data_IF_796526648503
#
_entry.id   IF_796526648503
#
_cell.length_a   1.000
_cell.length_b   1.000
_cell.length_c   1.000
_cell.angle_alpha   90.00
_cell.angle_beta   90.00
_cell.angle_gamma   90.00
#
_symmetry.space_group_name_H-M   'P 1'
#
loop_
_entity.id
_entity.type
_entity.pdbx_description
1 polymer ?
#
# COMPACT_ATOMS: atom_id res chain seq x y z
N UNK A 1 -61.23 3.82 -26.79
CA UNK A 1 -61.09 1.67 -27.08
C UNK A 1 -59.66 1.67 -27.12
N UNK A 2 -59.15 0.77 -26.67
CA UNK A 2 -58.29 0.02 -26.54
C UNK A 2 -58.23 -1.17 -27.47
N UNK A 3 -57.75 -0.89 -28.63
CA UNK A 3 -57.60 -2.67 -29.20
C UNK A 3 -56.98 -3.27 -28.91
N UNK A 4 -56.53 -4.59 -29.48
CA UNK A 4 -56.13 -5.99 -28.65
C UNK A 4 -54.88 -5.74 -28.90
N UNK A 5 -53.85 -4.99 -28.99
CA UNK A 5 -52.67 -4.86 -29.09
C UNK A 5 -52.14 -3.69 -28.32
N UNK A 6 -52.14 -3.97 -27.04
CA UNK A 6 -51.31 -2.96 -26.45
C UNK A 6 -49.55 -2.35 -27.49
N UNK A 7 -49.22 -1.25 -27.67
CA UNK A 7 -48.08 -0.85 -28.30
C UNK A 7 -47.33 -0.99 -27.07
N UNK A 8 -46.36 -1.73 -26.95
CA UNK A 8 -45.07 -2.11 -26.27
C UNK A 8 -44.19 -0.68 -26.05
N UNK A 9 -43.97 -0.08 -25.32
CA UNK A 9 -43.11 0.90 -25.28
C UNK A 9 -41.99 0.62 -25.91
N UNK A 10 -41.65 1.81 -26.89
CA UNK A 10 -40.08 1.52 -27.76
C UNK A 10 -39.27 1.19 -26.10
N UNK A 11 -38.26 0.23 -26.71
CA UNK A 11 -37.47 0.33 -25.99
C UNK A 11 -36.50 1.44 -25.99
N UNK A 12 -36.10 2.51 -25.36
CA UNK A 12 -35.36 3.26 -25.15
C UNK A 12 -33.61 2.67 -24.79
N UNK A 13 -33.33 1.74 -25.37
CA UNK A 13 -32.24 1.45 -25.99
C UNK A 13 -31.52 1.33 -27.33
N UNK A 14 -31.81 2.23 -27.94
CA UNK A 14 -31.44 2.27 -29.53
C UNK A 14 -29.83 2.48 -29.24
N UNK A 15 -29.14 2.77 -29.15
CA UNK A 15 -28.00 2.81 -29.03
C UNK A 15 -27.42 1.74 -28.61
N UNK A 16 -26.61 1.22 -29.67
CA UNK A 16 -26.00 -0.19 -29.59
C UNK A 16 -24.75 0.09 -29.22
N UNK A 17 -24.55 -0.36 -27.98
CA UNK A 17 -22.60 -0.39 -27.47
C UNK A 17 -22.49 -2.07 -27.90
N UNK A 18 -21.70 -2.15 -28.80
CA UNK A 18 -21.10 -3.35 -28.88
C UNK A 18 -19.77 -4.14 -28.39
N UNK A 19 -20.19 -4.50 -27.23
CA UNK A 19 -19.27 -4.79 -25.72
C UNK A 19 -19.57 -6.24 -25.85
N UNK A 20 -18.84 -6.80 -26.06
CA UNK A 20 -18.80 -8.62 -25.66
C UNK A 20 -18.73 -9.14 -24.10
N UNK A 21 -19.31 -9.92 -23.66
CA UNK A 21 -19.55 -10.26 -22.00
C UNK A 21 -18.19 -11.18 -21.48
N UNK A 22 -17.51 -11.57 -23.37
CA UNK A 22 -16.28 -11.73 -22.48
C UNK A 22 -15.13 -11.62 -23.21
N UNK A 23 -13.83 -11.50 -22.37
CA UNK A 23 -12.66 -10.82 -23.62
C UNK A 23 -11.95 -12.19 -24.24
N UNK A 24 -11.63 -11.32 -25.35
CA UNK A 24 -11.01 -12.64 -26.29
C UNK A 24 -9.05 -13.39 -25.76
N UNK A 25 -9.03 -13.99 -26.95
CA UNK A 25 -7.48 -14.81 -25.91
C UNK A 25 -6.49 -13.94 -26.48
N UNK A 26 -6.42 -13.03 -27.35
CA UNK A 26 -5.07 -11.67 -27.10
C UNK A 26 -5.48 -10.49 -26.30
N UNK A 27 -6.68 -10.06 -26.17
CA UNK A 27 -7.18 -9.51 -25.33
C UNK A 27 -6.83 -9.85 -23.74
N UNK A 28 -7.36 -11.25 -23.39
CA UNK A 28 -6.47 -11.88 -22.00
C UNK A 28 -5.22 -12.24 -21.80
N UNK A 29 -4.39 -12.50 -22.88
CA UNK A 29 -2.48 -12.41 -23.00
C UNK A 29 -2.45 -10.79 -22.70
N UNK A 30 -2.74 -9.61 -23.84
CA UNK A 30 -2.15 -8.39 -23.09
C UNK A 30 -2.97 -7.99 -21.88
N UNK A 31 -3.64 -8.47 -21.17
CA UNK A 31 -4.47 -7.76 -19.54
C UNK A 31 -3.33 -9.02 -18.83
N UNK A 32 -2.85 -10.18 -18.96
CA UNK A 32 -1.34 -10.92 -18.05
C UNK A 32 -0.43 -10.25 -18.17
N UNK A 33 0.08 -9.54 -19.85
CA UNK A 33 1.01 -8.72 -19.75
C UNK A 33 0.96 -7.95 -19.15
N UNK A 34 -0.10 -6.82 -18.84
CA UNK A 34 -0.07 -5.49 -18.20
C UNK A 34 -0.11 -6.01 -16.77
N UNK A 35 -0.45 -6.96 -15.89
CA UNK A 35 -0.52 -7.43 -14.41
C UNK A 35 0.71 -7.59 -14.14
N UNK A 36 1.57 -8.49 -15.41
CA UNK A 36 2.94 -8.69 -15.14
C UNK A 36 4.09 -7.59 -14.86
N UNK A 37 3.88 -6.45 -15.84
CA UNK A 37 4.26 -5.06 -16.31
C UNK A 37 4.47 -4.09 -14.85
N UNK A 38 3.11 -4.41 -14.11
CA UNK A 38 2.93 -3.71 -13.00
C UNK A 38 3.98 -4.18 -11.64
N UNK A 39 3.61 -6.03 -11.79
CA UNK A 39 4.89 -6.55 -11.03
C UNK A 39 6.06 -6.08 -10.63
N UNK A 40 6.34 -5.63 -12.20
CA UNK A 40 8.13 -5.94 -12.73
C UNK A 40 8.37 -4.47 -12.35
N UNK A 41 7.66 -3.89 -12.32
CA UNK A 41 7.80 -1.95 -11.92
C UNK A 41 7.50 -2.05 -9.96
N UNK A 42 6.79 -3.02 -9.41
CA UNK A 42 6.87 -2.93 -7.95
C UNK A 42 8.13 -3.37 -7.73
N UNK A 43 8.49 -4.75 -8.05
CA UNK A 43 9.82 -5.35 -7.78
C UNK A 43 11.06 -4.22 -7.97
N UNK A 44 11.08 -3.93 -9.47
CA UNK A 44 12.16 -2.87 -9.45
C UNK A 44 12.33 -1.65 -8.45
N UNK A 45 11.26 -1.49 -7.97
CA UNK A 45 11.04 -0.14 -7.35
C UNK A 45 11.67 -0.20 -5.92
N UNK A 46 10.96 -1.77 -5.53
CA UNK A 46 11.94 -2.32 -4.05
C UNK A 46 13.14 -2.49 -4.00
N UNK A 47 13.60 -3.01 -5.21
CA UNK A 47 15.19 -3.33 -5.42
C UNK A 47 16.01 -2.60 -5.33
N UNK A 48 15.62 -0.81 -5.46
CA UNK A 48 16.21 0.10 -6.15
C UNK A 48 16.28 1.07 -4.64
N UNK A 49 15.19 0.80 -4.13
CA UNK A 49 15.40 1.36 -2.73
C UNK A 49 15.95 0.69 -1.97
N UNK A 50 16.11 -0.67 -1.52
CA UNK A 50 17.12 -1.17 -1.40
C UNK A 50 18.89 -1.22 -1.38
N UNK A 51 19.28 -1.01 -2.72
CA UNK A 51 19.81 -0.88 -3.08
C UNK A 51 20.83 0.60 -2.59
N UNK A 52 19.96 1.67 -3.49
CA UNK A 52 20.30 3.24 -2.59
C UNK A 52 20.28 3.22 -1.12
N UNK A 53 19.49 2.38 -0.07
CA UNK A 53 20.13 2.25 1.25
C UNK A 53 21.63 1.35 1.04
N UNK A 54 22.23 0.37 0.77
CA UNK A 54 23.35 -0.05 0.73
C UNK A 54 24.44 0.65 0.15
N UNK A 55 24.17 1.25 -1.10
CA UNK A 55 25.04 2.04 -1.74
C UNK A 55 25.62 3.65 -1.17
N UNK A 56 24.83 3.82 -0.08
CA UNK A 56 24.88 4.91 0.80
C UNK A 56 24.77 6.01 0.27
N UNK A 57 23.69 6.65 -0.15
CA UNK A 57 23.29 7.84 -0.77
C UNK A 57 24.64 8.94 -0.29
N UNK A 58 25.78 9.54 -0.53
CA UNK A 58 26.25 10.65 -1.04
C UNK A 58 25.51 12.12 -0.79
N UNK A 59 25.73 12.31 0.47
CA UNK A 59 25.35 13.95 1.01
C UNK A 59 24.64 14.68 0.16
N UNK A 60 23.13 15.30 0.35
CA UNK A 60 22.51 15.85 -0.24
C UNK A 60 23.33 17.27 -0.54
N UNK A 61 22.68 18.03 -1.82
CA UNK A 61 23.91 18.79 -1.78
C UNK A 61 23.52 20.43 -0.76
N UNK A 62 22.47 20.10 0.18
CA UNK A 62 22.27 20.66 1.97
C UNK A 62 23.16 20.45 2.72
N UNK A 63 23.54 19.12 2.74
CA UNK A 63 24.50 18.46 3.68
C UNK A 63 25.47 18.80 2.64
N UNK A 64 25.83 19.05 2.11
CA UNK A 64 27.54 19.67 1.73
C UNK A 64 27.63 21.05 2.16
N UNK A 65 26.65 21.89 1.67
CA UNK A 65 26.57 23.17 2.07
C UNK A 65 26.61 23.21 3.42
N UNK A 66 26.08 22.62 4.37
CA UNK A 66 26.01 22.35 5.70
C UNK A 66 27.61 22.27 6.57
N UNK A 67 28.06 21.30 5.72
CA UNK A 67 29.48 21.29 6.14
C UNK A 67 30.88 22.38 5.79
N UNK A 68 30.43 23.12 4.64
CA UNK A 68 31.74 23.62 4.36
C UNK A 68 31.46 25.29 4.98
N UNK A 69 30.41 25.08 6.09
CA UNK A 69 30.46 26.31 7.06
C UNK A 69 31.35 25.85 8.21
N UNK A 70 32.37 26.29 8.83
CA UNK A 70 33.09 26.46 9.81
C UNK A 70 32.50 25.63 11.34
N UNK A 71 32.46 24.23 11.65
CA UNK A 71 32.11 24.05 12.57
C UNK A 71 32.85 24.76 13.73
N UNK A 72 32.53 26.08 14.28
CA UNK A 72 32.88 26.74 14.98
C UNK A 72 32.79 25.98 16.31
N UNK A 73 33.44 25.76 16.95
CA UNK A 73 34.13 25.19 18.40
C UNK A 73 34.15 26.28 19.40
N UNK A 74 32.76 26.16 19.49
CA UNK A 74 32.08 26.91 20.75
C UNK A 74 32.82 25.83 21.60
N UNK A 75 34.18 26.45 22.11
CA UNK A 75 34.38 25.83 23.47
C UNK A 75 33.41 27.38 24.49
N UNK A 76 32.51 27.12 24.42
CA UNK A 76 31.58 27.71 25.76
C UNK A 76 31.46 27.03 27.19
N UNK A 77 31.65 26.45 27.70
CA UNK A 77 31.19 25.71 29.25
C UNK A 77 30.27 26.63 29.69
N UNK A 78 29.38 26.12 29.52
CA UNK A 78 28.02 26.60 30.50
C UNK A 78 27.26 24.79 30.15
N UNK A 79 27.65 24.18 31.72
CA UNK A 79 26.76 23.30 32.72
C UNK A 79 26.63 21.84 31.75
N UNK A 80 27.13 21.08 31.97
CA UNK A 80 27.13 19.39 32.38
C UNK A 80 26.02 18.47 31.40
N UNK A 81 25.70 18.89 30.20
CA UNK A 81 25.17 17.69 29.08
C UNK A 81 25.74 16.60 29.30
N UNK A 82 25.37 15.50 30.19
CA UNK A 82 25.70 13.65 29.58
C UNK A 82 25.90 13.31 28.28
N UNK A 83 26.77 12.65 27.92
CA UNK A 83 26.69 12.08 26.83
C UNK A 83 25.96 11.11 26.70
N UNK A 84 25.66 10.55 24.98
CA UNK A 84 24.87 9.74 25.35
C UNK A 84 25.31 8.11 25.57
N UNK A 85 26.40 8.02 25.41
CA UNK A 85 27.44 6.97 25.94
C UNK A 85 27.32 7.40 27.53
N UNK A 86 27.50 8.63 28.24
CA UNK A 86 27.41 8.57 29.98
C UNK A 86 26.38 7.68 30.25
N UNK A 87 25.37 8.45 29.61
CA UNK A 87 23.70 7.92 29.92
C UNK A 87 23.46 6.50 29.98
N UNK A 88 24.27 5.92 28.71
CA UNK A 88 23.86 4.57 28.85
C UNK A 88 24.57 3.57 30.24
N UNK A 89 25.71 4.09 30.44
CA UNK A 89 26.21 3.76 31.57
C UNK A 89 25.48 3.74 32.97
N UNK A 90 24.64 4.66 33.22
CA UNK A 90 23.83 5.28 34.70
C UNK A 90 22.77 4.41 34.81
N UNK A 91 22.64 3.83 35.75
CA UNK A 91 20.82 3.59 36.35
C UNK A 91 19.95 5.08 35.89
N UNK A 92 19.95 6.04 36.29
CA UNK A 92 19.17 7.19 35.85
C UNK A 92 19.17 7.44 34.80
N UNK A 93 20.88 7.29 33.86
CA UNK A 93 20.63 7.83 32.31
C UNK A 93 19.95 6.56 31.54
N UNK A 94 19.63 4.93 32.10
CA UNK A 94 18.90 4.47 31.60
C UNK A 94 17.54 4.56 31.44
N UNK A 95 16.99 5.36 33.28
CA UNK A 95 15.72 5.72 33.29
C UNK A 95 15.47 6.71 32.00
N UNK A 96 16.05 7.92 32.11
CA UNK A 96 15.72 9.23 31.12
C UNK A 96 15.66 8.01 29.75
N UNK A 97 16.69 7.42 29.48
CA UNK A 97 16.59 7.34 28.11
C UNK A 97 15.34 6.22 27.34
N UNK A 98 14.79 5.59 28.63
CA UNK A 98 13.15 4.79 28.39
C UNK A 98 12.61 5.89 29.28
N UNK A 99 12.50 6.77 29.36
CA UNK A 99 11.56 7.81 29.66
C UNK A 99 11.00 8.38 28.08
N UNK A 100 12.47 9.11 27.60
CA UNK A 100 12.59 9.69 26.41
C UNK A 100 12.26 8.66 25.24
N UNK A 101 11.71 7.58 25.37
CA UNK A 101 11.41 6.45 24.27
C UNK A 101 9.68 6.31 24.71
N UNK A 102 9.65 6.49 25.70
CA UNK A 102 7.88 6.05 25.87
C UNK A 102 7.73 7.82 26.00
N UNK A 103 7.95 8.96 25.92
CA UNK A 103 7.73 9.95 25.52
C UNK A 103 7.30 10.38 24.10
N UNK A 104 8.27 10.15 23.58
CA UNK A 104 7.95 10.33 22.16
C UNK A 104 7.11 9.12 21.51
N UNK A 105 6.81 8.24 21.91
CA UNK A 105 5.60 7.15 21.70
C UNK A 105 4.50 8.03 21.73
N UNK A 106 4.69 8.39 22.96
CA UNK A 106 3.13 9.02 23.80
C UNK A 106 2.58 10.09 22.60
N UNK A 107 4.02 10.97 22.83
CA UNK A 107 3.30 12.01 22.13
C UNK A 107 2.81 12.18 20.62
N UNK A 108 2.90 11.17 19.91
CA UNK A 108 2.00 10.61 18.59
C UNK A 108 1.00 10.95 18.73
N UNK A 109 0.30 9.63 20.03
CA UNK A 109 -0.89 8.78 20.14
C UNK A 109 -1.65 9.99 20.67
N UNK A 110 -1.14 11.31 21.56
CA UNK A 110 -1.38 12.15 22.06
C UNK A 110 -2.32 13.38 21.47
N UNK A 111 -1.57 13.46 20.40
CA UNK A 111 -2.40 14.85 19.17
C UNK A 111 -3.78 14.47 18.91
N UNK A 112 -3.70 13.43 18.95
CA UNK A 112 -5.50 13.11 18.30
C UNK A 112 -6.44 12.16 19.21
N UNK A 113 -5.91 11.48 20.10
CA UNK A 113 -6.40 10.72 20.88
C UNK A 113 -7.37 8.79 20.15
N UNK A 114 -7.08 9.50 18.76
CA UNK A 114 -7.52 8.03 18.09
C UNK A 114 -6.21 7.61 17.07
N UNK A 115 -6.02 6.54 17.98
CA UNK A 115 -4.26 5.52 17.66
C UNK A 115 -4.41 5.64 16.01
N UNK A 116 -3.73 4.79 15.20
CA UNK A 116 -3.55 4.28 14.17
C UNK A 116 -5.06 4.01 13.70
N UNK A 117 -4.90 5.04 11.83
CA UNK A 117 -6.07 3.72 11.53
C UNK A 117 -6.09 2.81 10.82
N UNK A 118 -7.09 2.08 10.73
CA UNK A 118 -7.11 0.63 10.51
C UNK A 118 -6.33 0.32 9.08
N UNK A 119 -5.99 0.86 8.30
CA UNK A 119 -5.50 0.63 7.14
C UNK A 119 -4.13 1.28 7.20
N UNK A 120 -3.94 1.63 8.46
CA UNK A 120 -2.35 2.09 8.57
C UNK A 120 -1.34 0.68 9.37
N UNK A 121 -2.00 -0.52 9.39
CA UNK A 121 -1.62 -1.82 10.27
C UNK A 121 -1.06 -2.88 8.93
N UNK A 122 -0.40 -3.58 8.91
CA UNK A 122 0.09 -4.85 7.81
C UNK A 122 -1.40 -5.67 8.05
N UNK A 123 -1.55 -5.70 6.91
CA UNK A 123 -2.48 -7.13 6.05
C UNK A 123 -2.14 -8.58 6.72
N UNK A 124 -2.25 -9.24 7.61
CA UNK A 124 -2.01 -10.60 7.76
C UNK A 124 -1.87 -11.15 6.61
N UNK A 125 -0.60 -12.26 6.34
CA UNK A 125 -1.25 -12.99 5.70
C UNK A 125 -2.30 -14.19 6.07
N UNK A 126 -2.87 -14.56 5.11
CA UNK A 126 -3.71 -15.35 5.39
C UNK A 126 -3.46 -16.78 5.88
N UNK A 127 -3.95 -16.48 7.10
CA UNK A 127 -4.09 -17.91 8.11
C UNK A 127 -5.67 -18.53 7.81
N UNK A 128 -6.10 -19.79 8.11
CA UNK A 128 -7.18 -20.62 7.64
C UNK A 128 -8.44 -19.67 8.28
N UNK A 129 -9.92 -19.87 7.75
CA UNK A 129 -11.13 -19.32 7.85
C UNK A 129 -11.87 -18.53 8.60
N UNK A 130 -11.46 -19.27 9.82
CA UNK A 130 -12.19 -19.45 10.72
C UNK A 130 -12.02 -18.12 11.96
N UNK A 131 -11.26 -17.53 11.46
CA UNK A 131 -10.72 -16.06 12.62
C UNK A 131 -11.13 -14.78 11.54
N UNK A 132 -11.27 -13.75 12.45
CA UNK A 132 -11.74 -12.50 11.34
C UNK A 132 -10.23 -12.18 11.11
N UNK A 133 -10.59 -10.79 9.93
CA UNK A 133 -9.00 -10.34 9.86
C UNK A 133 -8.17 -9.58 11.12
N UNK A 134 -7.84 -10.70 10.71
CA UNK A 134 -6.95 -10.14 12.56
C UNK A 134 -5.26 -8.95 11.53
N UNK A 135 -5.70 -7.80 11.69
CA UNK A 135 -4.27 -7.25 11.76
C UNK A 135 -3.14 -7.25 12.10
N UNK A 136 -1.46 -7.66 11.72
CA UNK A 136 -0.86 -7.95 12.50
C UNK A 136 -0.62 -6.47 13.15
N UNK A 137 -0.06 -6.42 14.31
CA UNK A 137 0.37 -5.54 15.76
C UNK A 137 1.01 -4.62 15.02
N UNK A 138 1.50 -4.87 13.60
CA UNK A 138 2.87 -4.14 13.21
C UNK A 138 2.10 -2.93 12.36
N UNK A 139 2.72 -1.55 12.25
CA UNK A 139 2.52 -0.77 11.69
C UNK A 139 3.39 -0.60 10.31
N UNK A 140 2.66 -0.16 9.35
CA UNK A 140 3.26 -0.53 7.78
C UNK A 140 4.06 0.68 7.78
N UNK A 141 3.91 1.83 8.61
CA UNK A 141 5.28 2.77 8.87
C UNK A 141 6.58 2.13 9.41
N UNK A 142 6.14 1.06 10.43
CA UNK A 142 7.52 0.48 11.20
C UNK A 142 7.87 -0.59 10.35
N UNK A 143 7.31 -1.24 9.36
CA UNK A 143 7.80 -2.24 8.37
C UNK A 143 9.18 -1.77 7.10
N UNK A 144 8.26 -0.10 6.93
CA UNK A 144 8.55 0.61 5.53
C UNK A 144 9.88 0.56 6.32
N UNK A 145 10.06 1.33 7.32
CA UNK A 145 11.40 2.14 8.43
C UNK A 145 12.22 0.59 8.52
N UNK A 146 12.47 -0.44 9.27
CA UNK A 146 12.51 -1.56 9.06
C UNK A 146 13.22 -2.37 7.81
N UNK A 147 12.48 -2.18 6.56
CA UNK A 147 12.90 -2.49 5.43
C UNK A 147 13.74 -1.37 4.77
N UNK A 148 13.71 -0.28 5.09
CA UNK A 148 14.13 0.83 4.36
C UNK A 148 13.46 1.22 3.18
N UNK A 149 12.16 1.23 3.10
CA UNK A 149 11.14 1.21 1.92
C UNK A 149 10.17 2.00 1.99
N UNK A 150 9.14 1.81 1.39
CA UNK A 150 8.14 3.11 0.91
C UNK A 150 7.10 2.29 1.16
N UNK A 151 6.46 2.77 2.55
CA UNK A 151 4.96 2.47 3.09
C UNK A 151 3.73 1.88 1.61
N UNK A 152 3.59 2.46 0.60
CA UNK A 152 2.95 2.20 -0.31
C UNK A 152 3.54 1.10 -0.98
N UNK A 153 4.79 0.48 -1.12
CA UNK A 153 5.31 -0.88 -1.57
C UNK A 153 4.89 -1.61 -1.03
N UNK A 154 5.18 -1.97 0.44
CA UNK A 154 4.83 -2.95 1.59
C UNK A 154 3.61 -2.70 1.74
N UNK A 155 2.39 -1.77 1.62
CA UNK A 155 1.11 -2.15 0.93
C UNK A 155 0.75 -2.81 -0.23
N UNK A 156 1.41 -2.33 -1.08
CA UNK A 156 1.05 -3.27 -2.23
C UNK A 156 1.43 -4.17 -2.29
N UNK A 157 2.76 -5.06 -1.50
CA UNK A 157 3.18 -6.41 -1.89
C UNK A 157 2.60 -6.92 -0.65
N UNK A 158 1.41 -6.62 0.29
CA UNK A 158 1.16 -7.18 1.36
C UNK A 158 -0.69 -7.82 0.58
N UNK A 159 -1.59 -6.79 0.46
CA UNK A 159 -2.89 -6.53 -0.35
C UNK A 159 -2.98 -7.49 -1.29
N UNK A 160 -1.79 -6.91 -2.68
CA UNK A 160 -1.88 -7.09 -4.09
C UNK A 160 -1.41 -8.69 -4.32
N UNK A 161 -2.13 -9.20 -5.10
CA UNK A 161 -1.38 -10.94 -5.43
C UNK A 161 -0.74 -10.52 -6.38
N UNK A 162 0.56 -11.30 -6.97
CA UNK A 162 0.49 -11.31 -8.51
C UNK A 162 0.22 -11.78 -9.01
N UNK A 163 0.60 -11.82 -10.59
CA UNK A 163 -0.47 -12.29 -11.79
C UNK A 163 0.08 -13.90 -11.98
N UNK A 164 0.74 -14.40 -10.99
CA UNK A 164 0.98 -15.91 -11.31
C UNK A 164 -0.38 -16.84 -9.91
N UNK A 165 0.10 -16.10 -8.88
CA UNK A 165 -0.82 -16.16 -7.76
C UNK A 165 -2.21 -16.34 -7.99
N UNK A 166 -2.64 -14.93 -8.72
CA UNK A 166 -4.08 -14.62 -9.32
C UNK A 166 -5.01 -15.61 -9.80
N UNK A 167 -6.10 -16.00 -9.37
CA UNK A 167 -7.17 -17.35 -10.02
C UNK A 167 -7.58 -16.84 -11.53
N UNK A 168 -7.53 -17.59 -12.41
CA UNK A 168 -7.74 -17.44 -13.91
C UNK A 168 -9.34 -16.29 -13.87
N UNK A 169 -10.50 -16.62 -12.44
CA UNK A 169 -11.92 -16.03 -12.73
C UNK A 169 -11.21 -14.92 -12.45
N UNK A 170 -10.34 -14.33 -10.97
CA UNK A 170 -9.83 -12.92 -10.91
C UNK A 170 -9.38 -11.88 -11.65
N UNK A 171 -8.45 -12.77 -12.55
CA UNK A 171 -8.19 -12.52 -14.00
C UNK A 171 -8.75 -11.70 -14.84
N UNK A 172 -9.67 -12.30 -15.07
CA UNK A 172 -10.71 -12.01 -16.00
C UNK A 172 -12.29 -11.08 -16.01
N UNK A 173 -12.26 -11.45 -14.52
CA UNK A 173 -13.82 -10.94 -14.20
C UNK A 173 -13.30 -10.19 -12.69
N UNK A 174 -14.41 -9.40 -12.53
CA UNK A 174 -14.26 -8.79 -11.14
C UNK A 174 -15.52 -8.87 -10.69
N UNK A 175 -16.13 -8.50 -9.27
CA UNK A 175 -17.80 -8.52 -8.56
C UNK A 175 -18.26 -7.22 -9.02
N UNK A 176 -19.31 -7.70 -9.54
CA UNK A 176 -20.58 -6.65 -9.46
C UNK A 176 -22.00 -7.14 -8.79
N UNK A 177 -22.36 -6.40 -8.39
CA UNK A 177 -23.47 -6.76 -6.76
C UNK A 177 -24.68 -6.70 -7.77
N UNK A 178 -24.36 -6.53 -9.38
CA UNK A 178 -26.14 -6.17 -10.08
C UNK A 178 -26.32 -7.02 -10.85
N UNK A 179 -25.37 -7.98 -11.45
CA UNK A 179 -25.50 -8.90 -11.89
C UNK A 179 -25.67 -10.43 -11.37
N UNK A 180 -26.50 -11.24 -12.36
CA UNK A 180 -26.72 -12.53 -11.20
C UNK A 180 -25.42 -13.23 -11.72
N UNK A 181 -24.97 -14.05 -10.23
CA UNK A 181 -23.68 -14.53 -10.35
C UNK A 181 -22.51 -13.84 -9.99
N UNK A 182 -22.76 -12.57 -9.27
CA UNK A 182 -21.78 -11.48 -9.20
C UNK A 182 -20.71 -10.93 -9.66
N UNK A 183 -20.60 -11.56 -11.07
CA UNK A 183 -19.14 -11.63 -11.91
C UNK A 183 -19.67 -10.60 -13.11
N UNK A 184 -18.85 -9.94 -13.44
CA UNK A 184 -18.08 -9.18 -14.55
C UNK A 184 -17.19 -9.11 -15.21
N UNK A 185 -16.84 -9.32 -16.71
CA UNK A 185 -15.79 -9.18 -16.81
C UNK A 185 -15.03 -7.79 -16.97
N UNK A 186 -13.66 -8.19 -16.53
CA UNK A 186 -12.93 -6.48 -16.00
C UNK A 186 -12.87 -5.76 -17.21
N UNK A 187 -13.10 -6.17 -18.85
CA UNK A 187 -13.08 -5.64 -19.77
C UNK A 187 -14.49 -4.19 -19.76
N UNK A 188 -15.28 -4.56 -19.02
CA UNK A 188 -16.06 -3.45 -18.66
C UNK A 188 -16.14 -2.22 -17.65
N UNK A 189 -15.10 -2.23 -16.81
CA UNK A 189 -14.39 -1.41 -16.48
C UNK A 189 -14.12 -0.02 -17.00
N UNK A 190 -14.29 0.91 -16.45
CA UNK A 190 -14.55 2.12 -17.27
C UNK A 190 -12.71 2.56 -17.14
N UNK A 191 -11.88 2.20 -18.28
CA UNK A 191 -10.12 2.56 -18.48
C UNK A 191 -9.29 1.39 -17.76
N UNK A 192 -9.91 -0.24 -18.00
CA UNK A 192 -9.40 -1.63 -17.47
C UNK A 192 -8.31 -1.87 -17.37
N UNK A 193 -7.75 -0.92 -18.73
CA UNK A 193 -6.04 -1.02 -19.49
C UNK A 193 -4.98 -0.16 -18.19
N UNK A 194 -5.69 0.88 -17.44
CA UNK A 194 -4.93 1.36 -16.64
C UNK A 194 -4.85 1.40 -15.26
N UNK A 195 -6.59 1.02 -14.94
CA UNK A 195 -6.27 0.71 -13.21
C UNK A 195 -5.99 -0.76 -13.21
N UNK A 196 -5.65 -0.94 -11.83
CA UNK A 196 -5.09 -2.00 -11.27
C UNK A 196 -6.20 -2.58 -10.43
N UNK A 197 -7.25 -3.91 -11.26
CA UNK A 197 -8.54 -4.22 -10.05
C UNK A 197 -7.55 -5.79 -10.16
N UNK A 198 -7.31 -6.20 -9.15
CA UNK A 198 -6.85 -7.39 -8.66
C UNK A 198 -7.74 -8.21 -7.48
N UNK A 199 -8.47 -7.80 -6.34
CA UNK A 199 -8.92 -8.09 -4.69
C UNK A 199 -10.84 -8.06 -5.80
N UNK A 200 -11.41 -9.15 -5.15
CA UNK A 200 -12.68 -9.32 -5.35
C UNK A 200 -13.42 -9.42 -3.61
N UNK A 201 -14.60 -9.02 -3.33
CA UNK A 201 -14.56 -9.36 -1.80
C UNK A 201 -14.93 -11.05 -1.42
N UNK A 202 -14.49 -11.36 -0.27
CA UNK A 202 -14.14 -12.86 -0.72
C UNK A 202 -15.59 -13.79 -0.17
N UNK A 203 -15.83 -14.97 -0.88
CA UNK A 203 -17.11 -15.44 -1.07
C UNK A 203 -17.47 -15.15 -1.93
N UNK A 204 -17.40 -14.43 -2.65
CA UNK A 204 -18.09 -14.05 -4.30
C UNK A 204 -17.17 -14.42 -5.77
#
# INVERSE_FOLDING_TARGET
MFGAFKPTAPLSGGLLWKIPWRLSSPQKLRHRRRMRRVDNVVTVLNSALHRHVKSGRSKTWQEKQAESLPKVQNQEGTRGEATSEDLSQTAEGLRMLARDSDAQSNLSARRHGKGPKEGEFLPAQTSPPSSAPHHTSKLLSQEAAERKTIKLIERWRAEMPTEQEMLPKDKYSMFDKKVRGYRKGVHKLPKWTRVSQRLNPPGF
#
